data_IF_426317371759
#
_entry.id   IF_426317371759
#
_cell.length_a   1.000
_cell.length_b   1.000
_cell.length_c   1.000
_cell.angle_alpha   90.00
_cell.angle_beta   90.00
_cell.angle_gamma   90.00
#
_symmetry.space_group_name_H-M   'P 1'
#
loop_
_entity.id
_entity.type
_entity.pdbx_description
1 polymer ?
#
# COMPACT_ATOMS: atom_id res chain seq x y z
N UNK A 1 -15.72 -8.69 20.45
CA UNK A 1 -16.99 -7.96 20.98
C UNK A 1 -17.04 -7.13 19.80
N UNK A 2 -18.76 -7.39 19.63
CA UNK A 2 -19.15 -6.79 18.21
C UNK A 2 -20.06 -5.49 19.24
N UNK A 3 -19.31 -4.26 18.53
CA UNK A 3 -19.73 -2.89 19.21
C UNK A 3 -21.28 -2.23 19.16
N UNK A 4 -21.78 -2.93 17.57
CA UNK A 4 -23.63 -3.02 17.77
C UNK A 4 -24.17 -3.74 18.53
N UNK A 5 -24.33 -4.70 18.73
CA UNK A 5 -24.84 -6.00 19.79
C UNK A 5 -24.27 -6.38 20.77
N UNK A 6 -22.98 -6.15 21.28
CA UNK A 6 -22.48 -6.47 22.91
C UNK A 6 -21.79 -7.69 22.47
N UNK A 7 -22.51 -8.66 21.77
CA UNK A 7 -22.03 -10.12 21.49
C UNK A 7 -20.73 -10.36 21.67
N UNK A 8 -20.03 -11.14 22.45
CA UNK A 8 -18.57 -11.04 22.47
C UNK A 8 -18.39 -12.50 21.87
N UNK A 9 -17.12 -12.87 21.58
CA UNK A 9 -16.77 -14.05 20.36
C UNK A 9 -15.38 -13.74 20.18
N UNK A 10 -14.40 -15.46 20.12
CA UNK A 10 -13.15 -14.90 19.14
C UNK A 10 -13.71 -15.57 17.72
N UNK A 11 -12.63 -14.82 16.99
CA UNK A 11 -13.11 -14.65 15.30
C UNK A 11 -12.06 -15.86 15.20
N UNK A 12 -12.63 -17.07 14.11
CA UNK A 12 -11.78 -18.13 13.77
C UNK A 12 -11.07 -18.00 12.35
N UNK A 13 -9.86 -18.00 12.57
CA UNK A 13 -8.73 -17.38 11.17
C UNK A 13 -9.70 -17.72 9.55
N UNK A 14 -10.07 -18.83 9.20
CA UNK A 14 -11.21 -19.14 8.18
C UNK A 14 -12.04 -18.60 7.71
N UNK A 15 -12.82 -17.65 9.12
CA UNK A 15 -13.61 -16.13 8.78
C UNK A 15 -13.16 -14.91 8.73
N UNK A 16 -12.06 -15.07 8.58
CA UNK A 16 -11.11 -13.28 8.48
C UNK A 16 -11.02 -12.98 7.16
N UNK A 17 -11.27 -12.32 6.66
CA UNK A 17 -11.44 -11.73 4.79
C UNK A 17 -10.73 -10.18 5.16
N UNK A 18 -10.00 -10.23 3.70
CA UNK A 18 -10.05 -9.13 3.40
C UNK A 18 -10.88 -7.86 3.08
N UNK A 19 -11.46 -6.48 3.84
CA UNK A 19 -11.85 -5.81 3.20
C UNK A 19 -10.86 -4.11 2.39
N UNK A 20 -12.07 -3.37 1.98
CA UNK A 20 -11.34 -2.33 1.50
C UNK A 20 -12.44 -1.15 2.01
N UNK A 21 -11.94 0.15 2.18
CA UNK A 21 -12.93 1.29 2.81
C UNK A 21 -13.13 1.28 1.29
N UNK A 22 -14.60 2.17 1.47
CA UNK A 22 -15.51 2.52 0.20
C UNK A 22 -15.00 4.11 -0.20
N UNK A 23 -14.59 4.39 -1.20
CA UNK A 23 -13.72 5.38 -1.70
C UNK A 23 -14.92 6.42 -3.18
N UNK A 24 -14.24 7.79 -3.19
CA UNK A 24 -15.00 8.34 -4.17
C UNK A 24 -14.30 8.03 -5.58
N UNK A 25 -14.92 8.35 -6.64
CA UNK A 25 -14.51 8.27 -7.91
C UNK A 25 -12.89 8.81 -7.94
N UNK A 26 -12.81 10.17 -7.20
CA UNK A 26 -11.48 11.00 -7.29
C UNK A 26 -10.57 10.13 -6.18
N UNK A 27 -11.04 9.68 -5.21
CA UNK A 27 -10.21 8.79 -4.30
C UNK A 27 -9.20 7.42 -5.20
N UNK A 28 -10.39 6.89 -5.86
CA UNK A 28 -9.86 5.65 -6.60
C UNK A 28 -8.64 6.38 -7.42
N UNK A 29 -8.76 7.36 -7.87
CA UNK A 29 -7.42 7.88 -8.97
C UNK A 29 -6.50 8.34 -8.37
N UNK A 30 -6.27 8.66 -6.98
CA UNK A 30 -5.32 9.58 -6.32
C UNK A 30 -4.59 8.68 -4.77
N UNK A 31 -5.76 8.42 -4.63
CA UNK A 31 -5.01 7.52 -2.94
C UNK A 31 -5.41 5.66 -3.22
N UNK A 32 -4.16 5.40 -2.84
CA UNK A 32 -3.89 3.81 -2.39
C UNK A 32 -5.32 3.31 -1.74
N UNK A 33 -5.41 2.06 -2.29
CA UNK A 33 -7.14 1.25 -1.27
C UNK A 33 -6.45 1.30 0.11
N UNK A 34 -6.92 1.73 1.55
CA UNK A 34 -6.61 1.32 2.60
C UNK A 34 -7.68 0.29 2.65
N UNK A 35 -6.61 -1.17 3.15
CA UNK A 35 -7.37 -2.22 3.52
C UNK A 35 -7.48 -3.05 4.53
N UNK A 36 -7.95 -3.56 4.93
CA UNK A 36 -7.86 -4.38 6.63
C UNK A 36 -9.01 -5.52 6.67
N UNK A 37 -7.87 -6.52 7.48
CA UNK A 37 -9.14 -7.86 7.64
C UNK A 37 -9.76 -7.52 8.41
N UNK A 38 -11.00 -8.01 8.49
CA UNK A 38 -12.29 -8.13 8.71
C UNK A 38 -12.83 -9.54 9.34
N UNK A 39 -14.01 -9.57 9.43
CA UNK A 39 -14.63 -10.37 10.22
C UNK A 39 -16.18 -10.05 10.64
N UNK A 40 -17.08 -10.32 10.43
CA UNK A 40 -18.66 -10.45 10.53
C UNK A 40 -19.31 -10.94 12.21
N UNK A 41 -20.00 -10.60 12.86
CA UNK A 41 -20.32 -10.64 13.98
C UNK A 41 -21.44 -11.92 13.65
N UNK A 42 -21.15 -13.11 14.43
CA UNK A 42 -22.54 -14.47 13.95
C UNK A 42 -24.25 -13.81 14.35
N UNK A 43 -23.94 -13.01 14.99
CA UNK A 43 -25.44 -12.92 15.57
C UNK A 43 -26.01 -11.33 14.75
N UNK A 44 -25.28 -10.51 14.13
CA UNK A 44 -25.96 -9.31 13.65
C UNK A 44 -25.40 -8.94 12.45
N UNK A 45 -24.46 -9.60 12.06
CA UNK A 45 -23.67 -9.51 10.22
C UNK A 45 -23.04 -8.18 10.80
N UNK A 46 -22.43 -7.63 11.48
CA UNK A 46 -21.70 -6.12 12.22
C UNK A 46 -20.26 -6.93 11.25
N UNK A 47 -19.84 -5.84 10.32
CA UNK A 47 -18.76 -6.02 9.83
C UNK A 47 -17.53 -5.62 10.98
N UNK A 48 -16.58 -6.21 11.71
CA UNK A 48 -15.72 -5.80 12.14
C UNK A 48 -14.19 -5.78 12.04
N UNK A 49 -13.75 -4.37 11.66
CA UNK A 49 -12.23 -4.08 11.46
C UNK A 49 -11.05 -5.18 12.51
N UNK A 50 -10.16 -5.89 12.41
CA UNK A 50 -9.43 -6.11 13.14
C UNK A 50 -8.11 -5.32 13.27
N UNK A 51 -7.44 -5.75 11.82
CA UNK A 51 -5.87 -4.89 11.67
C UNK A 51 -6.01 -4.59 10.16
N UNK A 52 -5.11 -3.31 10.12
CA UNK A 52 -4.91 -2.47 9.02
C UNK A 52 -3.91 -2.78 8.28
N UNK A 53 -4.01 -3.22 6.89
CA UNK A 53 -2.79 -3.28 5.66
C UNK A 53 -2.72 -2.32 5.12
N UNK A 54 -1.62 -1.66 5.72
CA UNK A 54 -0.43 -1.04 5.23
C UNK A 54 -0.38 -1.56 3.81
N UNK A 55 -0.69 -0.56 2.48
CA UNK A 55 -0.24 -0.74 1.37
C UNK A 55 1.60 -0.90 1.08
N UNK A 56 1.59 -1.66 0.16
CA UNK A 56 3.25 -2.47 -0.09
C UNK A 56 4.04 -1.11 -0.47
N UNK A 57 5.39 -0.87 -0.19
CA UNK A 57 6.38 -0.10 -0.75
C UNK A 57 7.12 -0.88 -1.45
N UNK A 58 6.84 0.03 -2.83
CA UNK A 58 7.97 -1.27 -4.21
C UNK A 58 9.05 0.18 -3.66
N UNK A 59 10.17 -0.30 -3.60
CA UNK A 59 11.20 0.06 -3.41
C UNK A 59 11.87 0.42 -5.06
N UNK A 60 12.49 1.33 -5.80
CA UNK A 60 13.11 1.75 -6.80
C UNK A 60 14.27 0.54 -6.90
N UNK A 61 14.35 -0.56 -7.96
CA UNK A 61 15.14 -1.10 -7.80
C UNK A 61 16.50 -0.15 -8.10
N UNK A 62 17.72 -0.12 -7.51
CA UNK A 62 19.05 0.20 -7.27
C UNK A 62 19.54 0.23 -8.60
N UNK A 63 19.61 1.17 -9.40
CA UNK A 63 20.30 1.20 -10.71
C UNK A 63 21.65 2.22 -10.56
N UNK A 64 22.44 1.35 -10.52
CA UNK A 64 23.96 1.49 -10.46
C UNK A 64 24.32 2.83 -11.35
N UNK A 65 24.66 3.84 -11.27
CA UNK A 65 24.63 5.00 -12.17
C UNK A 65 26.22 4.85 -12.35
N UNK A 66 25.95 4.46 -13.86
CA UNK A 66 27.59 4.02 -14.60
C UNK A 66 27.49 6.03 -15.29
N UNK A 67 28.55 6.73 -13.97
CA UNK A 67 28.87 8.14 -14.89
C UNK A 67 29.68 7.47 -16.02
N UNK A 68 29.22 7.84 -17.23
CA UNK A 68 30.01 7.51 -18.81
C UNK A 68 29.78 9.09 -18.86
N UNK A 69 30.36 10.31 -18.13
CA UNK A 69 30.65 11.39 -19.10
C UNK A 69 31.50 12.29 -18.74
N UNK A 70 32.33 11.69 -19.26
CA UNK A 70 33.74 12.09 -20.08
C UNK A 70 33.87 12.95 -21.34
N UNK A 71 33.52 13.84 -21.82
CA UNK A 71 33.31 14.62 -22.54
C UNK A 71 34.43 14.66 -23.16
N UNK A 72 34.73 14.72 -24.51
CA UNK A 72 35.48 15.11 -25.56
C UNK A 72 35.98 16.16 -25.30
N UNK A 73 37.97 16.54 -25.32
CA UNK A 73 38.63 17.55 -25.34
C UNK A 73 39.46 17.18 -27.02
N UNK A 74 38.84 17.81 -27.80
CA UNK A 74 38.76 18.57 -29.07
C UNK A 74 39.26 19.59 -29.24
N UNK A 75 40.33 20.28 -29.56
CA UNK A 75 40.34 21.72 -29.45
C UNK A 75 42.19 22.25 -28.97
N UNK A 76 42.45 22.04 -30.40
CA UNK A 76 44.37 22.63 -30.58
C UNK A 76 44.50 24.22 -30.61
N UNK A 77 45.21 25.16 -30.25
CA UNK A 77 45.77 26.42 -30.70
C UNK A 77 46.82 26.08 -30.33
N UNK A 78 47.97 26.79 -31.66
CA UNK A 78 49.10 26.70 -31.38
C UNK A 78 50.44 26.81 -30.90
N UNK A 79 51.42 27.37 -31.44
CA UNK A 79 52.25 28.42 -31.74
C UNK A 79 53.52 27.92 -32.32
N UNK A 80 54.43 28.46 -33.42
CA UNK A 80 55.67 27.95 -34.35
C UNK A 80 56.19 27.04 -35.36
#
# INVERSE_FOLDING_TARGET
ECRVCGYRFTPEREKIYTAEEPRSMADMLTKAPTRFSAVDCPVCGCQIALAIRAPRIDFPAIVERHDADAEETEGGEDED
#
